data_IF_945894828869
#
_entry.id   IF_945894828869
#
_cell.length_a   1.000
_cell.length_b   1.000
_cell.length_c   1.000
_cell.angle_alpha   90.00
_cell.angle_beta   90.00
_cell.angle_gamma   90.00
#
_symmetry.space_group_name_H-M   'P 1'
#
loop_
_entity.id
_entity.type
_entity.pdbx_description
1 polymer ?
#
# COMPACT_ATOMS: atom_id res chain seq x y z
N UNK A 1 3.78 -45.90 -29.64
CA UNK A 1 4.69 -44.84 -29.14
C UNK A 1 4.28 -43.84 -29.71
N UNK A 2 4.05 -43.97 -31.28
CA UNK A 2 3.20 -42.38 -32.13
C UNK A 2 2.19 -41.87 -31.39
N UNK A 3 1.28 -42.46 -31.17
CA UNK A 3 0.12 -42.18 -30.40
C UNK A 3 0.51 -41.23 -29.14
N UNK A 4 1.27 -41.98 -28.13
CA UNK A 4 1.60 -41.69 -26.77
C UNK A 4 2.09 -40.22 -27.04
N UNK A 5 2.85 -40.38 -27.51
CA UNK A 5 3.42 -38.76 -27.53
C UNK A 5 2.88 -37.61 -28.34
N UNK A 6 1.77 -37.81 -29.25
CA UNK A 6 0.98 -36.88 -29.66
C UNK A 6 -0.05 -36.57 -28.51
N UNK A 7 -0.74 -37.17 -27.89
CA UNK A 7 -1.54 -37.17 -26.56
C UNK A 7 -0.31 -36.41 -25.20
N UNK A 8 0.63 -36.71 -25.27
CA UNK A 8 1.51 -35.36 -24.61
C UNK A 8 1.91 -33.99 -25.18
N UNK A 9 2.13 -34.12 -26.28
CA UNK A 9 2.32 -32.74 -27.06
C UNK A 9 0.71 -31.69 -26.77
N UNK A 10 -0.32 -32.66 -26.86
CA UNK A 10 -1.52 -31.86 -26.70
C UNK A 10 -1.97 -31.76 -25.49
N UNK A 11 -1.75 -32.15 -24.55
CA UNK A 11 -2.10 -31.87 -22.90
C UNK A 11 -0.67 -30.50 -22.36
N UNK A 12 0.08 -30.40 -23.48
CA UNK A 12 0.83 -29.06 -23.01
C UNK A 12 0.98 -27.77 -23.41
N UNK A 13 -0.32 -27.72 -24.56
CA UNK A 13 -0.72 -26.87 -25.40
C UNK A 13 -1.62 -26.08 -24.53
N UNK A 14 -2.30 -26.80 -23.03
CA UNK A 14 -3.19 -26.08 -22.57
C UNK A 14 -2.32 -25.05 -21.34
N UNK A 15 -1.33 -25.49 -21.46
CA UNK A 15 -0.63 -24.07 -20.39
C UNK A 15 -0.46 -22.98 -20.84
N UNK A 16 -2.16 -21.88 -21.00
CA UNK A 16 -2.17 -21.05 -21.64
C UNK A 16 -1.47 -19.78 -20.44
N UNK A 17 -0.61 -18.84 -20.57
CA UNK A 17 0.01 -18.36 -19.77
C UNK A 17 -1.27 -17.25 -19.55
N UNK A 18 -1.87 -17.38 -18.10
CA UNK A 18 -2.92 -16.19 -18.39
C UNK A 18 -1.94 -14.96 -17.98
N UNK A 19 -2.13 -14.07 -19.03
CA UNK A 19 -1.94 -12.56 -18.80
C UNK A 19 -3.20 -11.99 -18.24
N UNK A 20 -2.86 -11.41 -16.85
CA UNK A 20 -3.47 -10.89 -15.88
C UNK A 20 -2.79 -9.59 -16.76
N UNK A 21 -4.03 -9.03 -17.75
CA UNK A 21 -4.07 -7.86 -18.05
C UNK A 21 -4.94 -6.38 -17.30
N UNK A 22 -3.98 -5.86 -16.62
CA UNK A 22 -4.46 -4.68 -15.77
C UNK A 22 -4.64 -3.40 -16.33
N UNK A 23 -6.28 -3.19 -16.51
CA UNK A 23 -6.03 -1.93 -16.62
C UNK A 23 -5.47 -0.47 -16.78
N UNK A 24 -5.23 -0.51 -15.33
CA UNK A 24 -4.91 0.69 -14.43
C UNK A 24 -3.61 -0.21 -13.62
N UNK A 25 -2.57 1.13 -13.82
CA UNK A 25 -1.05 0.76 -12.97
C UNK A 25 -1.11 1.28 -11.74
N UNK A 26 -0.49 1.16 -10.49
CA UNK A 26 -0.84 1.48 -9.31
C UNK A 26 -0.25 3.22 -9.24
N UNK A 27 0.89 3.25 -10.39
CA UNK A 27 1.59 4.91 -10.80
C UNK A 27 0.10 5.61 -11.08
N UNK A 28 -0.80 4.95 -11.79
CA UNK A 28 -1.87 5.80 -12.45
C UNK A 28 -3.11 6.78 -11.12
N UNK A 29 -2.65 6.30 -9.90
CA UNK A 29 -3.50 6.43 -8.70
C UNK A 29 -2.65 8.09 -8.16
N UNK A 30 -4.02 8.65 -7.64
CA UNK A 30 -3.55 9.74 -6.63
C UNK A 30 -4.06 9.25 -5.11
N UNK A 31 -3.59 10.41 -4.15
CA UNK A 31 -4.69 10.38 -3.46
C UNK A 31 -4.51 11.90 -2.41
N UNK A 32 -5.24 12.35 -2.00
CA UNK A 32 -5.00 13.20 -1.31
C UNK A 32 -4.83 13.17 0.18
N UNK A 33 -3.80 14.15 0.63
CA UNK A 33 -3.34 13.89 2.03
C UNK A 33 -4.01 14.75 3.07
N UNK A 34 -3.74 14.09 4.36
CA UNK A 34 -4.56 14.61 5.53
C UNK A 34 -4.20 16.27 5.56
N UNK A 35 -3.04 16.53 4.77
CA UNK A 35 -2.54 17.99 4.72
C UNK A 35 -3.02 18.86 3.75
N UNK A 36 -3.97 17.95 2.72
CA UNK A 36 -4.71 18.64 1.76
C UNK A 36 -3.88 18.92 0.91
N UNK A 37 -2.48 18.20 0.36
CA UNK A 37 -1.72 18.18 -0.51
C UNK A 37 -1.64 16.70 -1.47
N UNK A 38 -1.44 16.74 -2.81
CA UNK A 38 -2.01 15.59 -3.53
C UNK A 38 -0.63 15.14 -3.34
N UNK A 39 -0.64 13.57 -2.91
CA UNK A 39 0.02 12.09 -2.85
C UNK A 39 -0.04 11.60 -4.60
N UNK A 40 0.94 11.75 -5.82
CA UNK A 40 1.03 10.95 -6.92
C UNK A 40 1.86 10.02 -6.86
N UNK A 41 0.95 8.49 -6.96
CA UNK A 41 1.46 7.64 -6.83
C UNK A 41 3.05 7.12 -7.59
N UNK A 42 3.31 8.06 -9.32
CA UNK A 42 3.58 8.17 -10.08
C UNK A 42 4.81 8.27 -9.60
N UNK A 43 5.08 9.87 -8.78
CA UNK A 43 6.55 10.20 -8.03
C UNK A 43 7.13 9.18 -7.38
N UNK A 44 6.51 8.40 -6.81
CA UNK A 44 7.55 7.20 -6.18
C UNK A 44 7.86 5.86 -7.23
N UNK A 45 7.75 6.41 -8.39
CA UNK A 45 8.52 5.20 -9.53
C UNK A 45 9.37 4.59 -9.17
N UNK A 46 10.13 3.49 -9.28
CA UNK A 46 11.33 3.13 -8.45
C UNK A 46 10.95 2.78 -7.36
N UNK A 47 10.39 3.01 -6.41
CA UNK A 47 10.01 3.00 -4.83
C UNK A 47 9.81 1.78 -4.91
N UNK A 48 9.48 1.10 -3.33
CA UNK A 48 9.42 0.17 -2.30
C UNK A 48 8.18 0.47 -2.06
N UNK A 49 6.43 0.58 -2.14
CA UNK A 49 6.12 1.26 -1.45
C UNK A 49 4.69 0.21 -0.54
N UNK A 50 4.94 0.69 1.02
CA UNK A 50 4.08 0.20 1.64
C UNK A 50 3.12 0.91 1.99
N UNK A 51 1.93 0.49 1.27
CA UNK A 51 0.37 1.23 1.73
C UNK A 51 -0.30 0.13 2.35
N UNK A 52 -0.73 1.22 3.81
CA UNK A 52 -1.47 0.44 4.93
C UNK A 52 -2.75 0.94 5.38
N UNK A 53 -3.47 0.42 5.33
CA UNK A 53 -4.78 1.02 6.20
C UNK A 53 -4.33 1.27 7.55
N UNK A 54 -4.53 2.07 8.02
CA UNK A 54 -4.26 2.37 9.36
C UNK A 54 -5.86 3.06 10.59
N UNK A 55 -5.55 3.12 11.45
CA UNK A 55 -6.80 3.58 12.38
C UNK A 55 -6.39 4.01 13.59
N UNK A 56 -6.96 5.41 14.10
CA UNK A 56 -6.26 5.54 15.52
C UNK A 56 -6.94 5.10 16.80
N UNK A 57 -7.82 4.26 16.44
CA UNK A 57 -8.45 3.76 17.62
C UNK A 57 -9.18 2.48 17.81
N UNK A 58 -7.70 1.67 17.59
CA UNK A 58 -8.13 -0.12 16.74
C UNK A 58 -6.91 -0.83 17.89
N UNK A 59 -7.21 -2.00 18.46
CA UNK A 59 -6.22 -2.78 19.53
C UNK A 59 -4.83 -2.51 18.27
N UNK A 60 -4.42 -2.77 17.55
CA UNK A 60 -3.69 -2.82 16.78
C UNK A 60 -2.83 -1.76 16.31
N UNK A 61 -3.13 0.01 17.38
CA UNK A 61 -2.68 1.27 16.99
C UNK A 61 -1.18 1.44 17.42
N UNK A 62 -0.68 -0.12 17.71
CA UNK A 62 0.97 0.51 18.52
C UNK A 62 1.69 -0.50 17.54
N UNK A 63 1.15 -0.72 16.38
CA UNK A 63 1.78 -0.78 14.63
C UNK A 63 2.34 0.51 14.35
N UNK A 64 1.70 1.67 14.44
CA UNK A 64 2.36 2.59 13.79
C UNK A 64 3.81 2.62 14.56
N UNK A 65 4.14 2.31 15.59
CA UNK A 65 5.41 2.65 16.13
C UNK A 65 6.25 1.80 14.81
N UNK A 66 6.22 0.36 14.59
CA UNK A 66 6.70 -0.29 13.70
C UNK A 66 6.66 0.56 12.41
N UNK A 67 5.93 0.79 11.60
CA UNK A 67 5.91 1.32 10.54
C UNK A 67 6.73 2.79 10.67
N UNK A 68 6.43 3.84 11.98
CA UNK A 68 7.69 4.92 11.62
C UNK A 68 8.87 4.40 11.79
N UNK A 69 9.10 2.90 12.43
CA UNK A 69 10.60 2.68 12.32
C UNK A 69 11.17 2.47 11.00
N UNK A 70 10.37 1.89 10.77
CA UNK A 70 10.55 1.35 9.27
C UNK A 70 10.78 1.94 7.95
N UNK A 71 9.86 3.53 8.22
CA UNK A 71 9.88 4.42 7.37
C UNK A 71 11.41 5.24 7.62
N UNK A 72 11.72 5.28 8.74
CA UNK A 72 13.26 6.39 9.37
C UNK A 72 13.77 5.21 9.16
N UNK A 73 14.45 4.07 8.72
CA UNK A 73 15.46 2.97 8.67
C UNK A 73 15.39 3.00 6.71
N UNK A 74 14.42 3.00 6.13
CA UNK A 74 14.24 2.75 4.34
C UNK A 74 14.01 3.96 3.35
N UNK A 75 13.41 5.24 4.47
CA UNK A 75 13.10 6.63 3.75
C UNK A 75 14.55 6.41 2.62
N UNK A 76 15.16 6.64 2.69
CA UNK A 76 16.44 6.82 2.15
C UNK A 76 17.31 6.04 1.01
N UNK A 77 16.79 4.73 1.53
CA UNK A 77 17.25 2.95 0.62
C UNK A 77 15.84 3.04 -0.26
N UNK A 78 14.97 4.25 -0.61
CA UNK A 78 14.06 3.62 -1.40
C UNK A 78 12.67 2.96 -1.39
N UNK A 79 12.41 3.16 0.19
CA UNK A 79 11.17 2.75 0.97
C UNK A 79 9.99 4.17 0.85
N UNK A 80 9.10 4.04 0.55
CA UNK A 80 8.34 5.26 0.95
C UNK A 80 6.77 3.90 1.52
N UNK A 81 6.61 4.76 2.98
CA UNK A 81 5.05 3.96 3.80
C UNK A 81 4.05 4.94 2.84
N UNK A 82 2.85 5.09 3.04
CA UNK A 82 1.65 6.00 2.94
C UNK A 82 0.83 4.74 4.38
N UNK A 83 0.07 5.69 4.74
CA UNK A 83 -0.76 5.82 5.95
C UNK A 83 -2.14 5.89 5.07
N UNK A 84 -2.99 5.09 5.11
CA UNK A 84 -4.56 5.23 4.66
C UNK A 84 -5.52 5.12 5.87
N UNK A 85 -6.01 6.28 6.33
CA UNK A 85 -6.83 6.07 7.87
C UNK A 85 -8.42 5.93 7.06
N UNK A 86 -9.30 5.11 7.38
CA UNK A 86 -10.00 4.59 6.98
C UNK A 86 -11.20 5.10 8.33
N UNK A 87 -12.54 5.82 8.07
CA UNK A 87 -13.75 5.78 9.65
C UNK A 87 -14.60 4.39 9.10
N UNK A 88 -14.73 3.46 8.13
CA UNK A 88 -15.59 3.06 7.75
C UNK A 88 -15.43 1.55 9.32
N UNK A 89 -14.69 1.26 9.96
CA UNK A 89 -15.11 0.74 11.13
C UNK A 89 -15.39 1.52 12.31
N UNK A 90 -15.46 2.60 12.12
CA UNK A 90 -15.32 3.65 13.20
C UNK A 90 -14.32 3.80 14.63
N UNK A 91 -13.15 3.95 13.38
CA UNK A 91 -11.78 3.82 14.46
C UNK A 91 -11.22 4.85 14.52
N UNK A 92 -11.45 5.63 13.46
CA UNK A 92 -10.89 7.31 13.84
C UNK A 92 -11.75 8.23 14.29
N UNK A 93 -10.75 9.39 14.57
CA UNK A 93 -11.53 10.13 15.42
C UNK A 93 -12.17 11.47 14.10
N UNK A 94 -12.91 11.92 14.51
CA UNK A 94 -14.23 12.51 13.84
C UNK A 94 -13.45 13.71 12.40
N UNK A 95 -11.94 14.25 13.02
CA UNK A 95 -11.65 14.68 11.44
C UNK A 95 -10.08 14.33 11.24
N UNK A 96 -9.80 15.11 10.02
CA UNK A 96 -8.44 14.86 9.30
C UNK A 96 -7.39 15.52 10.71
N UNK A 97 -7.72 16.13 11.20
CA UNK A 97 -7.03 17.31 11.80
C UNK A 97 -6.52 16.77 13.66
N UNK A 98 -7.59 16.02 13.86
CA UNK A 98 -7.52 15.22 14.88
C UNK A 98 -6.80 13.67 14.86
N UNK A 99 -6.50 13.26 13.33
CA UNK A 99 -5.85 11.97 13.42
C UNK A 99 -4.92 12.27 12.83
N UNK A 100 -4.18 13.56 12.21
CA UNK A 100 -3.45 14.25 12.01
C UNK A 100 -1.98 14.38 13.16
N UNK A 101 -2.96 14.96 14.35
CA UNK A 101 -2.32 15.54 15.38
C UNK A 101 -2.59 14.10 16.36
N UNK A 102 -3.07 13.13 16.37
CA UNK A 102 -2.75 11.78 17.37
C UNK A 102 -1.72 11.05 16.48
N UNK A 103 -1.26 11.02 15.57
CA UNK A 103 -0.31 10.48 14.62
C UNK A 103 0.85 10.60 14.97
N UNK A 104 1.00 12.15 14.96
CA UNK A 104 2.05 13.05 15.01
C UNK A 104 2.59 13.07 16.49
N UNK A 105 1.68 13.84 17.77
CA UNK A 105 2.40 13.73 19.14
C UNK A 105 2.38 12.70 19.72
N UNK A 106 1.69 11.13 19.20
CA UNK A 106 1.48 9.94 20.41
C UNK A 106 2.89 9.09 19.64
N UNK A 107 2.59 9.40 18.13
CA UNK A 107 3.77 8.12 17.60
C UNK A 107 4.61 8.32 16.54
N UNK A 108 5.01 9.46 16.68
CA UNK A 108 5.47 11.22 15.95
C UNK A 108 5.96 10.20 14.75
N UNK A 109 4.95 10.12 13.72
CA UNK A 109 4.44 10.03 12.39
C UNK A 109 5.34 11.15 11.54
N UNK A 110 5.59 10.35 10.89
CA UNK A 110 6.08 11.62 9.34
C UNK A 110 6.69 10.99 8.36
N UNK A 111 5.82 9.56 8.23
CA UNK A 111 5.56 9.26 6.91
C UNK A 111 4.28 10.02 6.12
N UNK A 112 3.95 9.78 4.68
CA UNK A 112 2.78 10.25 4.01
C UNK A 112 1.17 9.68 4.54
N UNK A 113 0.81 9.98 5.03
CA UNK A 113 -1.03 9.55 5.27
C UNK A 113 -2.01 10.89 4.46
N UNK A 114 -3.13 9.80 3.99
CA UNK A 114 -4.04 10.19 3.15
C UNK A 114 -5.19 10.71 3.68
#
# INVERSE_FOLDING_TARGET
MKKIITLFIIMFSFFTKGNAQYEQLASDFSFKSINGKIININDYKDKVLVVVNVASRCGFTNQYQDLQKLWSEFKDKGLVVIGVPSDNFRQEPGSNKEIKDFCETTFGIDFPIT
#
